data_IF_706036796029
#
_entry.id   IF_706036796029
#
_cell.length_a   1.000
_cell.length_b   1.000
_cell.length_c   1.000
_cell.angle_alpha   90.00
_cell.angle_beta   90.00
_cell.angle_gamma   90.00
#
_symmetry.space_group_name_H-M   'P 1'
#
loop_
_entity.id
_entity.type
_entity.pdbx_description
1 polymer ?
#
# COMPACT_ATOMS: atom_id res chain seq x y z
N UNK A 1 13.60 -22.17 -16.97
CA UNK A 1 14.19 -22.95 -15.72
C UNK A 1 12.76 -23.05 -15.29
N UNK A 2 12.05 -24.52 -14.87
CA UNK A 2 11.01 -24.20 -14.02
C UNK A 2 11.34 -24.02 -12.62
N UNK A 3 10.47 -22.90 -11.98
CA UNK A 3 10.58 -22.53 -10.48
C UNK A 3 10.84 -23.81 -9.91
N UNK A 4 10.38 -24.61 -9.85
CA UNK A 4 9.81 -26.64 -9.21
C UNK A 4 11.62 -26.82 -9.30
N UNK A 5 12.64 -26.82 -9.84
CA UNK A 5 13.55 -27.11 -9.61
C UNK A 5 14.92 -26.27 -8.95
N UNK A 6 14.83 -25.06 -8.57
CA UNK A 6 14.87 -24.87 -7.26
C UNK A 6 14.85 -24.68 -5.85
N UNK A 7 13.02 -25.16 -5.92
CA UNK A 7 13.19 -25.58 -4.55
C UNK A 7 13.77 -26.21 -3.24
N UNK A 8 13.76 -27.93 -3.96
CA UNK A 8 14.72 -28.35 -3.12
C UNK A 8 15.84 -27.79 -2.76
N UNK A 9 16.77 -26.92 -3.30
CA UNK A 9 18.41 -26.42 -3.15
C UNK A 9 17.87 -24.75 -2.01
N UNK A 10 16.57 -24.76 -2.69
CA UNK A 10 16.21 -22.87 -1.63
C UNK A 10 16.17 -23.53 0.09
N UNK A 11 15.29 -25.09 -0.01
CA UNK A 11 14.82 -25.54 1.42
C UNK A 11 15.99 -25.68 2.14
N UNK A 12 16.83 -26.50 1.31
CA UNK A 12 18.87 -27.00 2.03
C UNK A 12 19.35 -25.81 2.63
N UNK A 13 19.07 -24.06 1.93
CA UNK A 13 19.92 -23.20 2.48
C UNK A 13 19.63 -22.92 3.38
N UNK A 14 21.09 -23.33 4.44
CA UNK A 14 20.85 -22.97 5.65
C UNK A 14 21.34 -21.24 6.04
N UNK A 15 21.80 -20.16 4.91
CA UNK A 15 22.03 -18.87 4.75
C UNK A 15 21.64 -18.07 4.40
N UNK A 16 20.42 -18.13 3.38
CA UNK A 16 20.10 -17.49 2.08
C UNK A 16 18.68 -16.61 2.79
N UNK A 17 19.09 -15.27 2.74
CA UNK A 17 18.28 -14.32 3.29
C UNK A 17 17.09 -13.94 2.45
N UNK A 18 17.45 -13.32 1.53
CA UNK A 18 17.21 -13.28 0.20
C UNK A 18 16.90 -13.98 -0.99
N UNK A 19 15.75 -13.97 -1.78
CA UNK A 19 15.30 -14.92 -2.93
C UNK A 19 14.95 -13.56 -4.09
N UNK A 20 15.45 -12.96 -5.01
CA UNK A 20 15.07 -12.71 -6.49
C UNK A 20 14.54 -13.54 -7.15
N UNK A 21 13.28 -13.08 -7.78
CA UNK A 21 12.80 -14.38 -9.24
C UNK A 21 12.44 -13.12 -9.92
N UNK A 22 12.80 -12.92 -10.71
CA UNK A 22 12.82 -11.97 -11.81
C UNK A 22 12.62 -12.77 -13.30
N UNK A 23 11.91 -12.16 -14.31
CA UNK A 23 11.14 -13.13 -15.59
C UNK A 23 11.13 -14.52 -15.94
N UNK A 24 10.49 -14.72 -14.58
CA UNK A 24 10.32 -16.30 -14.33
C UNK A 24 9.20 -16.82 -15.32
N UNK A 25 9.17 -17.57 -16.12
CA UNK A 25 8.03 -17.81 -16.82
C UNK A 25 7.12 -19.25 -15.84
N UNK A 26 6.34 -19.41 -15.85
CA UNK A 26 5.24 -20.27 -15.47
C UNK A 26 4.23 -21.17 -15.84
N UNK A 27 4.08 -22.36 -16.26
CA UNK A 27 3.00 -22.33 -17.61
C UNK A 27 2.12 -23.48 -16.40
N UNK A 28 2.49 -23.19 -15.14
CA UNK A 28 1.44 -24.00 -14.68
C UNK A 28 1.20 -24.17 -13.16
N UNK A 29 0.79 -22.51 -13.07
CA UNK A 29 0.64 -21.83 -12.26
C UNK A 29 1.78 -21.07 -11.31
N UNK A 30 1.89 -19.89 -10.48
CA UNK A 30 3.03 -19.53 -9.75
C UNK A 30 3.01 -20.42 -8.56
N UNK A 31 3.26 -21.33 -8.13
CA UNK A 31 3.14 -22.42 -7.05
C UNK A 31 4.72 -21.77 -6.30
N UNK A 32 5.03 -21.47 -4.93
CA UNK A 32 6.39 -21.46 -4.34
C UNK A 32 5.63 -21.86 -3.22
N UNK A 33 6.40 -22.94 -2.76
CA UNK A 33 6.62 -23.44 -1.03
C UNK A 33 7.75 -23.14 -0.39
N UNK A 34 8.53 -22.18 -0.07
CA UNK A 34 9.75 -21.65 0.79
C UNK A 34 10.37 -21.94 2.01
N UNK A 35 10.30 -23.05 1.95
CA UNK A 35 11.04 -23.53 3.45
C UNK A 35 11.92 -23.03 4.31
N UNK A 36 13.44 -22.30 3.54
CA UNK A 36 14.20 -21.84 3.67
C UNK A 36 13.95 -21.03 4.91
N UNK A 37 15.16 -21.51 5.45
CA UNK A 37 15.02 -21.54 7.42
C UNK A 37 15.71 -19.70 8.11
N UNK A 38 16.29 -19.27 6.89
CA UNK A 38 16.93 -17.65 7.20
C UNK A 38 16.44 -16.50 5.39
N UNK A 39 15.09 -17.28 5.32
CA UNK A 39 14.67 -16.46 4.48
C UNK A 39 13.66 -15.31 5.03
N UNK A 40 14.09 -14.09 4.76
CA UNK A 40 13.23 -12.99 5.12
C UNK A 40 12.53 -11.69 4.20
N UNK A 41 13.47 -12.25 2.86
CA UNK A 41 13.23 -11.21 1.51
C UNK A 41 12.87 -11.94 0.62
N UNK A 42 11.97 -11.67 -0.03
CA UNK A 42 11.44 -12.38 -1.08
C UNK A 42 11.02 -11.13 -2.33
N UNK A 43 11.60 -11.30 -3.54
CA UNK A 43 11.58 -10.81 -4.57
C UNK A 43 10.85 -10.96 -6.13
N UNK A 44 9.78 -10.41 -6.24
CA UNK A 44 9.08 -11.25 -7.57
C UNK A 44 9.32 -9.74 -8.46
N UNK A 45 9.91 -9.76 -9.51
CA UNK A 45 9.40 -8.93 -10.86
C UNK A 45 9.56 -9.64 -12.10
N UNK A 46 8.86 -8.93 -12.58
CA UNK A 46 8.24 -9.47 -14.24
C UNK A 46 7.99 -10.44 -14.53
N UNK A 47 7.15 -11.13 -13.59
CA UNK A 47 7.05 -12.68 -13.59
C UNK A 47 5.02 -12.14 -14.53
N UNK A 48 5.26 -12.11 -15.65
CA UNK A 48 4.40 -11.67 -16.56
C UNK A 48 2.84 -12.64 -16.80
N UNK A 49 3.12 -13.62 -16.32
CA UNK A 49 1.90 -14.97 -16.19
C UNK A 49 1.44 -15.20 -14.20
N UNK A 50 2.35 -13.88 -14.13
CA UNK A 50 1.64 -14.47 -12.49
C UNK A 50 0.25 -13.67 -12.60
N UNK A 51 -0.80 -14.07 -11.77
CA UNK A 51 -1.65 -13.44 -11.58
C UNK A 51 -2.29 -14.24 -10.42
N UNK A 52 -2.52 -14.93 -10.20
CA UNK A 52 -2.48 -15.69 -8.46
C UNK A 52 -1.54 -16.36 -7.75
N UNK A 53 -0.39 -15.87 -7.78
CA UNK A 53 0.50 -16.86 -6.61
C UNK A 53 0.00 -17.09 -5.15
N UNK A 54 0.56 -18.57 -5.47
CA UNK A 54 0.75 -19.41 -4.39
C UNK A 54 1.84 -19.02 -3.54
N UNK A 55 2.25 -18.22 -2.39
CA UNK A 55 3.60 -18.40 -1.61
C UNK A 55 3.08 -19.32 0.13
N UNK A 56 3.64 -19.91 0.18
CA UNK A 56 3.81 -20.47 1.58
C UNK A 56 5.78 -20.54 2.17
N UNK A 57 5.64 -19.49 2.97
CA UNK A 57 6.92 -18.86 3.44
C UNK A 57 6.81 -18.41 4.64
N UNK A 58 6.59 -18.99 5.57
CA UNK A 58 6.70 -18.84 6.92
C UNK A 58 7.26 -18.11 8.15
N UNK A 59 8.35 -17.47 7.31
CA UNK A 59 9.64 -16.33 7.74
C UNK A 59 9.55 -15.55 7.42
N UNK A 60 8.64 -15.03 6.17
CA UNK A 60 9.07 -13.86 5.19
C UNK A 60 8.78 -12.84 6.22
N UNK A 61 8.99 -11.57 5.98
CA UNK A 61 9.68 -10.46 6.65
C UNK A 61 8.92 -9.45 5.43
N UNK A 62 9.45 -9.53 4.79
CA UNK A 62 9.40 -8.60 3.10
C UNK A 62 8.84 -8.92 1.99
N UNK A 63 7.97 -9.09 1.02
CA UNK A 63 7.33 -9.03 0.03
C UNK A 63 7.29 -8.28 -0.69
N UNK A 64 8.25 -8.20 -1.68
CA UNK A 64 8.16 -7.43 -3.31
C UNK A 64 7.57 -7.82 -4.36
N UNK A 65 6.50 -7.78 -5.31
CA UNK A 65 6.25 -8.21 -6.00
C UNK A 65 5.84 -6.65 -7.56
N UNK A 66 6.79 -6.87 -8.21
CA UNK A 66 6.95 -5.73 -9.39
C UNK A 66 7.17 -5.87 -10.79
N UNK A 67 6.00 -5.11 -11.33
CA UNK A 67 5.76 -5.60 -12.88
C UNK A 67 5.26 -6.88 -12.97
N UNK A 68 4.22 -7.14 -12.18
CA UNK A 68 3.50 -8.71 -12.29
C UNK A 68 1.77 -8.29 -12.18
N UNK A 69 1.24 -9.29 -13.42
CA UNK A 69 -0.47 -8.63 -13.24
C UNK A 69 -1.12 -9.57 -12.16
N UNK A 70 -0.44 -9.09 -11.46
CA UNK A 70 -0.95 -10.10 -9.85
C UNK A 70 -2.76 -9.45 -9.98
N UNK A 71 -3.71 -10.27 -9.36
CA UNK A 71 -5.01 -9.96 -8.87
C UNK A 71 -5.27 -10.18 -7.67
N UNK A 72 -4.90 -11.31 -7.08
CA UNK A 72 -4.72 -11.86 -5.74
C UNK A 72 -3.99 -12.82 -5.31
N UNK A 73 -3.97 -13.48 -3.85
CA UNK A 73 -2.98 -14.42 -3.40
C UNK A 73 -4.06 -15.76 -3.94
N UNK A 74 -3.17 -16.45 -3.97
CA UNK A 74 -3.92 -18.25 -3.81
C UNK A 74 -4.55 -18.29 -2.28
N UNK A 75 -5.97 -19.29 -2.34
CA UNK A 75 -5.80 -19.71 -0.98
C UNK A 75 -5.02 -19.83 -0.15
N UNK A 76 -4.30 -20.59 -0.81
CA UNK A 76 -3.09 -21.78 -0.34
C UNK A 76 -1.76 -20.49 0.12
N UNK A 77 -1.75 -19.11 0.06
CA UNK A 77 -0.54 -18.59 0.58
C UNK A 77 -0.64 -18.05 2.12
N UNK A 78 0.52 -18.41 2.55
CA UNK A 78 0.28 -18.58 4.23
C UNK A 78 1.77 -17.50 4.47
N UNK A 79 1.83 -16.03 4.94
CA UNK A 79 2.54 -15.55 5.02
C UNK A 79 2.42 -14.63 6.59
N UNK A 80 2.65 -15.64 7.44
CA UNK A 80 2.17 -15.09 8.99
C UNK A 80 3.14 -13.75 9.62
N UNK A 81 4.40 -14.34 9.17
CA UNK A 81 5.29 -13.15 9.65
C UNK A 81 5.62 -12.08 8.80
N UNK A 82 4.90 -11.56 7.54
CA UNK A 82 4.85 -10.80 6.53
C UNK A 82 4.23 -9.36 7.35
N UNK A 83 5.45 -8.46 7.56
CA UNK A 83 5.26 -6.92 8.05
C UNK A 83 5.64 -6.19 6.85
N UNK A 84 5.98 -6.12 5.89
CA UNK A 84 5.98 -5.32 4.38
C UNK A 84 5.62 -5.98 3.02
N UNK A 85 4.71 -5.27 2.41
CA UNK A 85 4.23 -5.92 0.82
C UNK A 85 4.21 -4.57 0.53
N UNK A 86 5.17 -4.76 -0.97
CA UNK A 86 5.56 -3.66 -1.89
C UNK A 86 4.72 -4.12 -2.95
N UNK A 87 3.73 -3.71 -3.64
CA UNK A 87 3.12 -4.27 -5.04
C UNK A 87 3.52 -3.20 -5.89
N UNK A 88 3.33 -3.34 -7.31
CA UNK A 88 3.58 -2.60 -8.17
C UNK A 88 3.38 -3.48 -9.63
N UNK A 89 2.15 -2.92 -10.29
CA UNK A 89 1.73 -3.89 -10.82
C UNK A 89 0.26 -2.77 -12.10
N UNK A 90 0.61 -3.06 -13.49
CA UNK A 90 0.10 -2.02 -14.32
C UNK A 90 -1.99 -2.28 -15.03
N UNK A 91 -1.91 -3.48 -13.73
CA UNK A 91 -3.53 -4.44 -13.97
C UNK A 91 -3.93 -4.13 -12.66
N UNK A 92 -3.42 -3.88 -11.28
CA UNK A 92 -4.15 -4.01 -10.26
C UNK A 92 -4.85 -2.47 -10.38
N UNK A 93 -6.41 -2.89 -9.93
CA UNK A 93 -7.47 -2.05 -9.76
C UNK A 93 -7.88 -1.79 -8.54
N UNK A 94 -8.93 -1.42 -8.01
CA UNK A 94 -9.55 -1.10 -6.95
C UNK A 94 -10.30 -2.37 -6.09
N UNK A 95 -10.84 -3.51 -7.07
CA UNK A 95 -11.23 -4.66 -6.54
C UNK A 95 -9.95 -5.42 -6.05
N UNK A 96 -9.05 -5.47 -6.83
CA UNK A 96 -7.28 -6.13 -6.86
C UNK A 96 -6.69 -5.78 -5.05
N UNK A 97 -7.03 -3.99 -4.94
CA UNK A 97 -6.89 -4.19 -3.77
C UNK A 97 -7.70 -4.16 -2.91
N UNK A 98 -8.77 -4.20 -2.48
CA UNK A 98 -10.31 -4.58 -1.70
C UNK A 98 -9.65 -6.21 -1.30
N UNK A 99 -10.02 -6.75 -2.00
CA UNK A 99 -9.34 -8.63 -2.06
C UNK A 99 -7.88 -8.35 -1.25
N UNK A 100 -7.11 -7.47 -1.72
CA UNK A 100 -5.56 -8.46 -1.01
C UNK A 100 -6.04 -7.46 0.38
N UNK A 101 -6.23 -6.91 0.64
CA UNK A 101 -6.55 -5.89 1.86
C UNK A 101 -7.35 -6.63 2.98
N UNK A 102 -8.24 -7.60 2.66
CA UNK A 102 -9.42 -8.29 3.22
C UNK A 102 -8.32 -9.56 3.60
N UNK A 103 -7.52 -10.37 2.35
CA UNK A 103 -6.61 -11.48 2.91
C UNK A 103 -5.77 -11.20 3.82
N UNK A 104 -5.26 -9.69 3.77
CA UNK A 104 -4.11 -10.10 4.71
C UNK A 104 -4.44 -9.81 5.85
N UNK A 105 -5.53 -9.14 5.90
CA UNK A 105 -6.33 -9.53 7.57
C UNK A 105 -5.90 -11.07 8.39
N UNK A 106 -6.09 -12.02 8.01
CA UNK A 106 -5.88 -13.21 8.06
C UNK A 106 -4.77 -13.77 8.07
N UNK A 107 -3.88 -13.32 7.14
CA UNK A 107 -2.67 -14.15 6.73
C UNK A 107 -1.86 -13.50 6.98
N UNK A 108 -1.94 -12.28 7.27
CA UNK A 108 -0.33 -11.42 8.06
C UNK A 108 -0.87 -10.43 8.75
N UNK A 109 -1.16 -10.78 10.64
CA UNK A 109 -1.62 -9.93 11.44
C UNK A 109 -0.62 -8.59 12.11
N UNK A 110 1.00 -9.09 11.64
CA UNK A 110 2.07 -8.05 11.32
C UNK A 110 2.44 -7.32 10.54
N UNK A 111 1.09 -6.86 9.38
CA UNK A 111 1.63 -5.81 8.40
C UNK A 111 1.64 -5.14 8.45
N UNK A 112 2.53 -3.94 9.21
CA UNK A 112 2.73 -2.67 8.79
C UNK A 112 3.23 -1.65 7.81
N UNK A 113 3.75 -2.30 7.16
CA UNK A 113 4.49 -1.14 6.20
C UNK A 113 3.42 -2.05 4.70
N UNK A 114 2.25 -1.14 3.61
CA UNK A 114 1.31 -1.73 2.57
C UNK A 114 2.31 -0.41 1.48
N UNK A 115 2.69 -0.99 -0.04
CA UNK A 115 2.35 -0.11 -0.78
C UNK A 115 1.89 -0.60 -1.93
N UNK A 116 1.13 0.19 -2.58
CA UNK A 116 0.66 0.11 -4.09
C UNK A 116 1.54 1.05 -5.26
N UNK A 117 2.29 1.76 -5.00
CA UNK A 117 2.97 2.69 -5.50
C UNK A 117 3.34 2.28 -6.86
N UNK A 118 2.82 3.55 -7.82
CA UNK A 118 2.98 2.97 -9.48
C UNK A 118 1.73 1.77 -10.60
N UNK A 119 0.84 1.75 -8.93
CA UNK A 119 -0.42 0.90 -9.81
C UNK A 119 -1.10 1.65 -10.58
N UNK A 120 -0.99 1.43 -12.12
CA UNK A 120 -1.16 2.37 -13.28
C UNK A 120 -2.88 2.42 -13.16
N UNK A 121 -3.65 1.24 -12.78
CA UNK A 121 -4.92 1.02 -12.88
C UNK A 121 -5.80 1.12 -11.50
N UNK A 122 -5.08 1.33 -10.74
CA UNK A 122 -5.76 2.08 -8.93
C UNK A 122 -6.66 3.06 -9.30
N UNK A 123 -7.76 2.85 -9.11
CA UNK A 123 -8.63 3.70 -9.02
C UNK A 123 -9.61 4.84 -7.65
N UNK A 124 -8.91 3.71 -6.70
CA UNK A 124 -9.30 3.95 -5.25
C UNK A 124 -8.92 2.52 -4.71
N UNK A 125 -8.42 2.88 -3.51
CA UNK A 125 -7.63 2.63 -1.81
C UNK A 125 -9.19 2.77 -0.40
N UNK A 126 -9.61 1.86 -0.25
CA UNK A 126 -9.86 2.03 0.94
C UNK A 126 -9.55 0.83 1.91
N UNK A 127 -9.11 1.24 3.25
CA UNK A 127 -8.87 0.85 4.38
C UNK A 127 -9.60 0.81 5.50
N UNK A 128 -9.99 -0.16 6.20
CA UNK A 128 -10.66 0.14 7.37
C UNK A 128 -10.21 -0.25 8.76
N UNK A 129 -10.19 -0.01 9.71
CA UNK A 129 -9.49 -0.04 11.00
C UNK A 129 -8.69 -1.00 11.50
N UNK A 130 -9.76 -2.03 11.15
CA UNK A 130 -9.61 -3.08 11.80
C UNK A 130 -9.22 -4.59 10.62
N UNK A 131 -8.95 -4.05 9.55
CA UNK A 131 -8.49 -4.85 8.25
C UNK A 131 -7.03 -5.16 8.29
N UNK A 132 -6.54 -3.67 8.67
CA UNK A 132 -5.05 -4.45 8.82
C UNK A 132 -4.91 -3.24 10.05
N UNK A 133 -4.74 -3.53 11.28
CA UNK A 133 -4.53 -3.37 12.86
C UNK A 133 -2.89 -2.36 12.38
N UNK A 134 -1.90 -3.34 12.51
CA UNK A 134 -0.78 -3.12 12.81
C UNK A 134 -0.14 -2.15 11.95
N UNK A 135 -0.79 -1.66 10.95
CA UNK A 135 -0.35 -0.73 9.62
C UNK A 135 -0.04 0.87 10.23
N UNK A 136 1.31 1.16 9.78
CA UNK A 136 2.30 2.21 9.88
C UNK A 136 2.27 3.06 8.74
N UNK A 137 2.32 2.20 7.74
CA UNK A 137 2.69 2.93 6.63
C UNK A 137 2.30 2.65 5.27
N UNK A 138 1.59 3.40 4.33
CA UNK A 138 1.05 3.16 3.20
C UNK A 138 1.38 4.21 2.19
N UNK A 139 1.83 3.91 1.28
CA UNK A 139 2.40 4.41 -0.01
C UNK A 139 1.10 4.10 -1.05
N UNK A 140 0.79 5.21 -1.29
CA UNK A 140 -0.11 4.56 -3.05
C UNK A 140 0.14 6.32 -3.92
N UNK A 141 1.70 6.08 -4.24
CA UNK A 141 2.81 7.31 -4.70
C UNK A 141 2.60 6.86 -6.39
N UNK A 142 2.32 7.57 -7.12
CA UNK A 142 2.89 7.38 -8.54
C UNK A 142 1.48 6.07 -9.19
N UNK A 143 0.07 6.48 -8.70
CA UNK A 143 -0.86 6.24 -9.19
C UNK A 143 -1.74 7.04 -10.13
N UNK A 144 -1.74 7.03 -11.68
CA UNK A 144 -1.89 8.33 -12.27
C UNK A 144 -3.40 8.35 -12.55
N UNK A 145 -4.44 6.89 -11.94
CA UNK A 145 -5.60 6.70 -11.59
C UNK A 145 -6.67 6.84 -10.78
N UNK A 146 -5.91 6.90 -9.79
CA UNK A 146 -6.11 7.33 -8.55
C UNK A 146 -6.91 8.34 -7.94
N UNK A 147 -8.00 8.16 -7.44
CA UNK A 147 -8.71 9.13 -7.69
C UNK A 147 -9.84 9.65 -6.20
N UNK A 148 -9.42 8.42 -5.74
CA UNK A 148 -10.30 8.48 -3.91
C UNK A 148 -9.51 7.53 -2.89
N UNK A 149 -8.93 7.52 -2.02
CA UNK A 149 -8.19 7.07 -0.70
C UNK A 149 -8.90 7.50 0.54
N UNK A 150 -9.51 6.35 0.95
CA UNK A 150 -10.62 6.24 2.16
C UNK A 150 -9.53 5.23 2.90
N UNK A 151 -9.21 5.90 4.28
CA UNK A 151 -8.38 5.14 5.44
C UNK A 151 -8.80 5.42 6.87
N UNK A 152 -9.03 4.67 7.13
CA UNK A 152 -9.05 4.57 9.31
C UNK A 152 -8.20 3.82 9.74
N UNK A 153 -7.18 4.04 10.33
CA UNK A 153 -6.66 3.64 10.65
C UNK A 153 -6.39 4.15 12.44
N UNK A 154 -5.88 3.39 13.45
CA UNK A 154 -5.45 3.49 14.53
C UNK A 154 -3.82 3.94 14.66
N UNK A 155 -2.95 3.20 13.90
CA UNK A 155 -1.62 3.38 13.99
C UNK A 155 -0.73 3.77 12.78
N UNK A 156 -1.83 4.38 11.91
CA UNK A 156 -1.31 4.77 10.61
C UNK A 156 -0.46 5.87 10.89
N UNK A 157 1.13 5.98 10.54
CA UNK A 157 2.00 7.44 10.88
C UNK A 157 2.69 8.24 9.58
N UNK A 158 2.54 7.36 8.79
CA UNK A 158 3.70 7.82 7.30
C UNK A 158 2.33 7.66 6.08
N UNK A 159 1.67 8.56 5.16
CA UNK A 159 0.73 8.55 4.39
C UNK A 159 1.74 8.88 3.19
N UNK A 160 1.75 7.98 1.92
CA UNK A 160 2.64 9.14 0.72
C UNK A 160 1.04 9.19 -0.36
N UNK A 161 1.23 10.29 -0.94
CA UNK A 161 -0.03 10.11 -1.99
C UNK A 161 0.58 11.09 -2.93
N UNK A 162 1.88 11.36 -3.10
CA UNK A 162 2.42 11.83 -4.05
C UNK A 162 2.39 11.48 -5.36
N UNK A 163 2.26 12.60 -6.34
CA UNK A 163 2.18 11.85 -7.54
C UNK A 163 1.05 11.39 -8.65
N UNK A 164 0.11 11.83 -7.62
CA UNK A 164 -1.23 11.15 -8.44
C UNK A 164 -2.26 12.37 -8.89
N UNK A 165 -1.93 12.93 -9.79
CA UNK A 165 -2.72 13.59 -10.92
C UNK A 165 -4.15 13.61 -11.14
N UNK A 166 -4.66 12.40 -10.82
CA UNK A 166 -6.21 12.00 -10.78
C UNK A 166 -7.04 11.97 -9.50
N UNK A 167 -6.53 12.44 -8.85
CA UNK A 167 -6.67 12.38 -6.38
C UNK A 167 -7.91 13.71 -6.22
N UNK A 168 -8.60 12.86 -6.43
CA UNK A 168 -9.60 13.86 -6.19
C UNK A 168 -10.76 13.89 -4.70
N UNK A 169 -10.52 13.10 -4.34
CA UNK A 169 -11.36 13.11 -2.71
C UNK A 169 -10.26 11.75 -1.48
N UNK A 170 -9.80 12.25 -0.74
CA UNK A 170 -9.23 11.75 0.31
C UNK A 170 -9.92 12.11 1.88
N UNK A 171 -9.77 10.99 1.97
CA UNK A 171 -11.17 10.52 3.47
C UNK A 171 -10.27 10.17 4.73
N UNK A 172 -9.65 10.64 5.80
CA UNK A 172 -8.61 10.17 6.60
C UNK A 172 -9.26 10.28 8.19
N UNK A 173 -9.43 8.73 8.94
CA UNK A 173 -9.32 9.03 10.36
C UNK A 173 -8.47 7.92 10.87
N UNK A 174 -7.25 9.09 11.07
CA UNK A 174 -5.71 8.43 11.65
C UNK A 174 -6.15 8.87 13.16
N UNK A 175 -5.40 8.01 13.84
CA UNK A 175 -5.21 8.26 15.38
C UNK A 175 -4.04 8.56 15.93
N UNK A 176 -2.69 8.23 14.62
CA UNK A 176 -1.12 8.28 15.35
C UNK A 176 -0.66 9.24 14.31
N UNK A 177 -1.04 9.42 13.03
CA UNK A 177 -0.54 10.90 12.28
C UNK A 177 -0.30 12.17 12.92
N UNK A 178 1.14 12.36 12.97
CA UNK A 178 1.58 14.01 13.84
C UNK A 178 1.37 14.59 12.13
N UNK A 179 1.94 14.27 11.33
CA UNK A 179 2.83 15.03 9.85
C UNK A 179 1.69 14.64 8.37
N UNK A 180 1.33 15.08 7.80
CA UNK A 180 0.46 14.70 6.74
C UNK A 180 0.80 15.79 5.47
N UNK A 181 1.49 15.09 4.36
CA UNK A 181 1.46 16.18 3.33
C UNK A 181 0.81 15.37 2.07
N UNK A 182 -0.09 16.42 1.48
CA UNK A 182 -0.93 16.47 0.52
C UNK A 182 -0.61 17.62 -0.40
N UNK A 183 0.72 17.83 -0.51
CA UNK A 183 0.92 19.56 -1.18
C UNK A 183 0.73 18.51 -2.90
N UNK A 184 0.41 19.67 -4.05
CA UNK A 184 0.25 19.53 -5.15
C UNK A 184 -0.59 18.60 -5.91
N UNK A 185 -1.56 17.83 -4.99
CA UNK A 185 -2.39 17.44 -5.63
C UNK A 185 -3.50 18.10 -6.24
N UNK A 186 -3.28 19.06 -7.61
CA UNK A 186 -3.99 20.18 -8.03
C UNK A 186 -5.33 19.53 -8.41
N UNK A 187 -5.80 18.21 -8.53
CA UNK A 187 -7.19 18.10 -8.99
C UNK A 187 -7.87 17.82 -7.24
N UNK A 188 -7.48 17.32 -6.15
CA UNK A 188 -7.67 17.29 -4.83
C UNK A 188 -9.03 18.17 -4.93
N UNK A 189 -10.67 17.72 -4.72
CA UNK A 189 -11.73 18.76 -4.82
C UNK A 189 -12.68 18.25 -3.23
N UNK A 190 -11.92 17.24 -2.88
CA UNK A 190 -13.09 16.71 -1.36
C UNK A 190 -11.80 16.30 -0.41
N UNK A 191 -11.47 16.61 1.03
CA UNK A 191 -11.16 16.25 2.12
C UNK A 191 -11.35 16.44 3.16
N UNK A 192 -11.71 14.66 3.80
CA UNK A 192 -11.77 14.95 5.16
C UNK A 192 -10.93 14.46 5.74
N UNK A 193 -10.34 15.20 6.91
CA UNK A 193 -9.31 14.68 7.83
C UNK A 193 -9.90 14.94 9.20
N UNK A 194 -10.04 13.87 10.07
CA UNK A 194 -10.26 13.64 11.57
C UNK A 194 -8.97 12.81 12.02
N UNK A 195 -8.19 13.83 13.07
CA UNK A 195 -6.78 13.39 13.84
C UNK A 195 -6.43 14.29 15.28
N UNK A 196 -6.95 13.63 16.24
CA UNK A 196 -6.49 13.69 16.80
C UNK A 196 -5.14 14.49 17.47
N UNK A 197 -4.26 13.89 16.53
CA UNK A 197 -2.29 13.92 16.77
C UNK A 197 -2.04 14.46 15.76
N UNK A 198 -2.70 15.37 14.72
CA UNK A 198 -2.03 15.67 13.51
C UNK A 198 -1.65 17.04 13.89
N UNK A 199 -0.38 17.37 13.54
CA UNK A 199 0.38 18.81 13.69
C UNK A 199 0.84 19.44 12.99
N UNK A 200 0.75 18.67 12.04
CA UNK A 200 1.68 19.62 10.40
C UNK A 200 1.06 19.23 9.33
N UNK A 201 0.01 19.85 8.75
CA UNK A 201 -0.88 19.64 7.52
C UNK A 201 0.13 20.29 6.28
N UNK A 202 0.96 19.84 5.19
CA UNK A 202 0.81 20.67 4.09
C UNK A 202 -0.34 20.34 3.07
N UNK A 203 -1.04 21.39 2.34
CA UNK A 203 -1.98 20.98 1.50
C UNK A 203 -1.15 22.62 -0.03
N UNK A 204 -0.16 22.95 0.18
CA UNK A 204 -0.02 23.64 -0.47
C UNK A 204 -0.04 23.27 -2.55
N UNK A 205 -0.61 23.62 -3.12
CA UNK A 205 -0.90 23.79 -4.51
C UNK A 205 -2.32 23.11 -4.92
N UNK A 206 -2.73 22.91 -4.03
CA UNK A 206 -4.12 22.08 -3.75
C UNK A 206 -5.14 23.43 -4.55
N UNK A 207 -4.83 23.65 -5.47
CA UNK A 207 -5.75 24.75 -6.03
C UNK A 207 -7.18 24.82 -6.38
N UNK A 208 -8.02 23.17 -5.98
CA UNK A 208 -9.12 23.08 -6.27
C UNK A 208 -9.34 22.64 -5.08
N UNK A 209 -9.42 22.72 -4.28
CA UNK A 209 -9.84 22.69 -2.64
C UNK A 209 -10.79 23.62 -2.63
N UNK A 210 -11.90 24.04 -2.23
CA UNK A 210 -12.79 24.81 -1.49
C UNK A 210 -13.46 24.44 -0.16
N UNK A 211 -13.95 25.58 0.14
CA UNK A 211 -13.92 25.63 1.52
C UNK A 211 -15.19 24.32 2.22
N UNK A 212 -16.11 24.56 1.42
CA UNK A 212 -17.32 23.95 1.34
C UNK A 212 -17.22 22.43 0.72
N UNK A 213 -16.40 21.66 1.05
CA UNK A 213 -15.58 20.65 0.26
C UNK A 213 -14.80 19.93 1.22
N UNK A 214 -14.49 20.85 1.98
CA UNK A 214 -13.19 20.02 3.52
C UNK A 214 -14.12 19.90 4.88
N UNK A 215 -13.83 19.38 5.40
CA UNK A 215 -14.47 19.06 6.89
C UNK A 215 -13.33 18.02 7.58
N UNK A 216 -12.59 19.04 8.34
CA UNK A 216 -11.13 18.97 9.15
C UNK A 216 -11.77 18.86 10.44
N UNK A 217 -10.93 18.03 11.59
CA UNK A 217 -10.84 17.65 12.80
C UNK A 217 -9.79 17.57 13.50
N UNK A 218 -8.77 18.62 13.26
CA UNK A 218 -7.35 18.45 13.99
C UNK A 218 -6.91 19.20 15.27
N UNK A 219 -7.89 19.05 16.28
CA UNK A 219 -7.52 19.37 17.44
C UNK A 219 -5.99 20.02 18.18
N UNK A 220 -4.98 18.82 17.59
CA UNK A 220 -3.47 19.95 18.15
C UNK A 220 -2.78 20.47 16.58
N UNK A 221 -3.50 20.68 15.55
CA UNK A 221 -2.94 21.63 14.62
C UNK A 221 -2.52 22.63 14.90
N UNK A 222 -0.88 23.13 14.87
CA UNK A 222 -0.45 23.72 14.82
C UNK A 222 0.46 25.28 13.50
N UNK A 223 0.34 24.15 12.71
CA UNK A 223 1.05 24.46 11.35
C UNK A 223 0.35 23.73 9.83
N UNK A 224 -0.31 24.93 8.99
CA UNK A 224 -0.51 24.24 8.21
C UNK A 224 -0.10 25.04 6.63
N UNK A 225 0.18 24.37 5.82
CA UNK A 225 0.92 25.18 4.33
C UNK A 225 -0.14 25.59 3.82
N UNK A 226 -0.94 26.65 2.79
CA UNK A 226 -1.76 26.77 2.20
C UNK A 226 -1.43 27.37 1.10
N UNK A 227 -0.24 27.89 0.97
CA UNK A 227 0.02 28.37 -0.59
C UNK A 227 -0.47 27.93 -1.71
N UNK A 228 -1.34 28.64 -2.50
CA UNK A 228 -1.49 27.86 -3.99
C UNK A 228 -2.77 27.40 -3.14
N UNK A 229 -3.31 27.20 -2.31
CA UNK A 229 -5.26 26.39 -2.26
C UNK A 229 -5.89 27.94 -2.51
N UNK A 230 -7.15 28.03 -1.57
CA UNK A 230 -8.40 29.18 -2.06
C UNK A 230 -8.81 29.08 -0.69
N UNK A 231 -8.00 27.95 0.73
CA UNK A 231 -8.16 27.95 1.83
C UNK A 231 -7.49 29.05 2.60
N UNK A 232 -8.19 29.48 3.71
CA UNK A 232 -7.63 30.47 4.81
C UNK A 232 -7.28 29.51 5.74
N UNK A 233 -6.83 30.42 7.03
CA UNK A 233 -6.36 29.79 8.58
C UNK A 233 -7.88 29.37 9.09
N UNK A 234 -9.10 29.86 9.06
CA UNK A 234 -10.23 29.85 9.73
C UNK A 234 -10.95 29.18 9.15
N UNK A 235 -10.33 28.10 8.01
CA UNK A 235 -11.05 27.05 7.26
C UNK A 235 -10.43 25.12 8.07
N UNK A 236 -9.81 25.49 9.34
CA UNK A 236 -9.08 25.06 10.05
C UNK A 236 -9.34 24.60 11.62
#
# INVERSE_FOLDING_TARGET
>A
MAIQSLIPWLDRSQELRELELARIYCVSGFHLHLSAKQLTKVVIRQCYQMQEPALVAPKIETLVIEHCPMTRFHPDTHLPQLKKLLLSSRNFTALHSRILVEEMHLRSPALMDLSFAGCSRLEEVTIEAEEIPALRRLDCSGCPMLSRVHVTSKLLKNLNLSCNDSLQCVVLNVESMENLDLSFLKNLTNLSISSPSLRRLNLQGCCRLQRDTISINLSKLHSAKLHGTTLKARDF
#
